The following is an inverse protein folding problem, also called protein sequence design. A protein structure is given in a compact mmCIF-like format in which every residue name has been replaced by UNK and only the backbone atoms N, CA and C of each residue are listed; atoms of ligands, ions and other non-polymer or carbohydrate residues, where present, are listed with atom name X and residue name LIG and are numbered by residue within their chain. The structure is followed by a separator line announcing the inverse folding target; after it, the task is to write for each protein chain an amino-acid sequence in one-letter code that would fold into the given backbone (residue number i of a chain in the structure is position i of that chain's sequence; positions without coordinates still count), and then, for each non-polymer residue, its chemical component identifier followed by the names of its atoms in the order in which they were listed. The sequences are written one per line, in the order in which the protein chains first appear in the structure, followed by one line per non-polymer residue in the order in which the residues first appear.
data_IF_199626534290
#
_entry.id   IF_199626534290
#
_cell.length_a   1.000
_cell.length_b   1.000
_cell.length_c   1.000
_cell.angle_alpha   90.00
_cell.angle_beta   90.00
_cell.angle_gamma   90.00
#
_symmetry.space_group_name_H-M   'P 1'
#
loop_
_entity.id
_entity.type
_entity.pdbx_description
1 polymer ?
#
# COMPACT_ATOMS: atom_id res chain seq x y z
N UNK A 1 37.91 55.77 7.73
CA UNK A 1 36.79 56.17 6.38
C UNK A 1 37.51 55.08 5.30
N UNK A 2 35.57 54.83 5.28
CA UNK A 2 35.22 54.01 3.83
C UNK A 2 35.35 52.80 3.67
N UNK A 3 35.07 51.46 4.37
CA UNK A 3 34.30 50.24 3.71
C UNK A 3 32.79 50.15 3.72
N UNK A 4 32.28 50.83 3.76
CA UNK A 4 30.64 50.93 3.48
C UNK A 4 30.17 50.89 1.92
N UNK A 5 30.86 51.20 1.04
CA UNK A 5 30.36 51.49 -0.18
C UNK A 5 30.07 50.36 -1.36
N UNK A 6 30.54 49.36 -0.85
CA UNK A 6 30.85 48.14 -2.26
C UNK A 6 29.57 47.15 -2.16
N UNK A 7 28.55 47.28 -1.46
CA UNK A 7 27.38 46.25 -1.38
C UNK A 7 26.45 46.58 -2.04
N UNK A 8 26.35 47.79 -2.72
CA UNK A 8 24.92 48.34 -3.34
C UNK A 8 24.74 48.00 -5.02
N UNK A 9 25.49 47.42 -5.45
CA UNK A 9 25.14 46.91 -6.78
C UNK A 9 25.70 45.12 -7.25
N UNK A 10 25.42 44.50 -6.40
CA UNK A 10 25.16 43.23 -6.55
C UNK A 10 23.66 42.96 -7.64
N UNK A 11 24.00 42.52 -8.52
CA UNK A 11 22.94 42.35 -9.74
C UNK A 11 21.94 41.63 -9.13
N UNK A 12 20.83 42.28 -9.82
CA UNK A 12 19.33 41.70 -9.52
C UNK A 12 19.24 39.87 -9.42
N UNK A 13 20.25 39.74 -11.01
CA UNK A 13 20.20 38.17 -11.63
C UNK A 13 20.48 37.32 -9.98
N UNK A 14 21.02 37.43 -8.78
CA UNK A 14 21.49 36.34 -8.05
C UNK A 14 20.22 36.22 -6.99
N UNK A 15 19.36 37.58 -6.96
CA UNK A 15 17.73 36.48 -5.89
C UNK A 15 16.99 35.96 -6.64
N UNK A 16 16.67 35.91 -7.61
CA UNK A 16 16.03 35.09 -8.73
C UNK A 16 15.91 34.06 -8.86
N UNK A 17 17.37 33.58 -9.07
CA UNK A 17 17.92 32.10 -8.81
C UNK A 17 17.97 31.30 -7.49
N UNK A 18 17.29 32.06 -6.43
CA UNK A 18 17.01 32.02 -4.88
C UNK A 18 15.66 30.99 -4.35
N UNK A 19 15.13 32.02 -5.23
CA UNK A 19 13.55 32.32 -4.96
C UNK A 19 13.24 31.05 -6.04
N UNK A 20 13.56 31.05 -7.29
CA UNK A 20 13.22 29.13 -7.84
C UNK A 20 13.58 28.16 -7.58
N UNK A 21 14.74 28.30 -6.92
CA UNK A 21 15.04 26.77 -6.53
C UNK A 21 14.62 26.27 -5.20
N UNK A 22 14.14 27.32 -4.41
CA UNK A 22 13.25 27.11 -3.38
C UNK A 22 11.73 26.69 -3.31
N UNK A 23 11.05 27.20 -4.44
CA UNK A 23 9.93 26.87 -4.96
C UNK A 23 9.41 25.41 -5.46
N UNK A 24 10.87 25.19 -6.15
CA UNK A 24 11.09 23.71 -6.93
C UNK A 24 10.68 22.57 -5.70
N UNK A 25 12.16 22.92 -4.86
CA UNK A 25 12.26 22.14 -3.51
C UNK A 25 10.52 21.68 -3.02
N UNK A 26 10.32 22.57 -2.78
CA UNK A 26 8.89 22.75 -1.85
C UNK A 26 7.97 22.29 -2.81
N UNK A 27 7.82 21.96 -4.35
CA UNK A 27 6.26 21.29 -4.67
C UNK A 27 7.23 19.93 -4.82
N UNK A 28 8.38 19.84 -5.37
CA UNK A 28 9.20 18.46 -5.18
C UNK A 28 8.66 17.60 -3.81
N UNK A 29 8.76 18.09 -2.58
CA UNK A 29 8.14 17.18 -1.44
C UNK A 29 6.85 17.42 -1.36
N UNK A 30 5.90 17.96 -2.00
CA UNK A 30 4.52 18.08 -2.11
C UNK A 30 4.37 17.11 -2.93
N UNK A 31 5.20 16.75 -3.86
CA UNK A 31 4.54 15.41 -5.04
C UNK A 31 4.78 14.46 -4.26
N UNK A 32 5.48 14.25 -3.21
CA UNK A 32 6.27 12.96 -2.99
C UNK A 32 5.77 12.21 -1.81
N UNK A 33 4.28 13.52 -0.51
CA UNK A 33 4.23 12.93 0.30
C UNK A 33 2.81 12.05 -0.26
N UNK A 34 2.51 12.61 -1.75
CA UNK A 34 0.46 11.87 -2.74
C UNK A 34 1.56 10.81 -2.79
N UNK A 35 2.28 10.49 -2.54
CA UNK A 35 2.48 8.69 -3.54
C UNK A 35 2.08 7.46 -2.74
N UNK A 36 1.78 8.16 -1.63
CA UNK A 36 1.91 6.20 -1.01
C UNK A 36 0.63 6.59 0.13
N UNK A 37 -0.53 6.62 -0.46
CA UNK A 37 -1.37 6.72 0.62
C UNK A 37 -2.66 6.00 -0.93
N UNK A 38 -2.86 4.65 -0.89
CA UNK A 38 -4.08 3.50 -1.28
C UNK A 38 -5.13 3.69 -0.50
N UNK A 39 -5.13 4.34 0.56
CA UNK A 39 -6.38 4.46 1.59
C UNK A 39 -6.91 5.67 1.24
N UNK A 40 -8.13 6.02 0.10
CA UNK A 40 -8.72 6.80 -0.23
C UNK A 40 -9.78 7.19 1.04
N UNK A 41 -10.31 6.47 1.87
CA UNK A 41 -11.10 6.69 3.25
C UNK A 41 -12.13 5.43 2.21
N UNK A 42 -12.20 4.94 1.57
CA UNK A 42 -12.89 4.03 0.86
C UNK A 42 -13.78 2.60 1.89
N UNK A 43 -12.61 2.67 2.84
CA UNK A 43 -12.68 1.68 4.04
C UNK A 43 -13.03 2.87 5.44
N UNK A 44 -13.43 3.84 5.06
CA UNK A 44 -14.23 4.92 6.32
C UNK A 44 -15.50 4.84 7.00
N UNK A 45 -16.04 3.59 6.35
CA UNK A 45 -17.27 2.99 6.48
C UNK A 45 -16.88 1.22 7.80
N UNK A 46 -16.27 0.97 7.65
CA UNK A 46 -15.79 -0.22 8.23
C UNK A 46 -15.27 -0.18 9.54
N UNK A 47 -15.58 -1.36 10.30
CA UNK A 47 -15.49 -1.24 11.80
C UNK A 47 -13.87 -0.48 12.42
N UNK A 48 -14.00 -0.01 13.21
CA UNK A 48 -13.06 0.57 13.83
C UNK A 48 -11.32 -0.58 14.17
N UNK A 49 -12.19 -1.80 14.48
CA UNK A 49 -11.48 -2.81 14.95
C UNK A 49 -10.66 -3.61 13.58
N UNK A 50 -11.74 -3.76 12.96
CA UNK A 50 -11.18 -4.42 11.93
C UNK A 50 -10.29 -3.83 10.85
N UNK A 51 -10.43 -2.33 10.70
CA UNK A 51 -9.36 -1.30 10.02
C UNK A 51 -7.80 -1.29 10.66
N UNK A 52 -8.23 -1.37 12.20
CA UNK A 52 -7.21 -1.66 13.02
C UNK A 52 -6.02 -2.74 12.59
N UNK A 53 -6.76 -3.68 12.44
CA UNK A 53 -6.40 -4.82 11.82
C UNK A 53 -5.84 -5.69 11.10
N UNK A 54 -6.53 -5.14 9.76
CA UNK A 54 -6.12 -4.44 8.17
C UNK A 54 -4.48 -3.76 8.71
N UNK A 55 -4.63 -2.67 8.97
CA UNK A 55 -3.45 -2.19 8.94
C UNK A 55 -2.26 -2.36 10.01
N UNK A 56 -2.07 -3.52 11.05
CA UNK A 56 -1.35 -4.35 11.59
C UNK A 56 -0.89 -5.77 10.77
N UNK A 57 -1.71 -5.88 9.54
CA UNK A 57 -0.41 -6.89 8.17
C UNK A 57 0.65 -6.45 7.70
N UNK A 58 1.65 -7.03 8.18
CA UNK A 58 2.71 -6.40 7.91
C UNK A 58 2.80 -7.77 6.49
N UNK A 59 3.75 -7.10 5.18
CA UNK A 59 4.27 -8.10 4.26
C UNK A 59 5.30 -8.91 5.13
N UNK A 60 5.21 -10.59 5.03
CA UNK A 60 6.10 -11.29 5.79
C UNK A 60 7.37 -11.60 5.10
N UNK A 61 8.54 -10.92 6.02
CA UNK A 61 9.66 -10.37 6.11
C UNK A 61 10.30 -8.77 6.08
N UNK A 62 9.16 -8.41 5.56
CA UNK A 62 9.20 -6.60 5.49
C UNK A 62 8.45 -6.12 6.94
N UNK A 63 8.70 -5.67 7.89
CA UNK A 63 8.03 -5.25 9.21
C UNK A 63 7.46 -3.79 9.51
N UNK A 64 7.90 -2.78 8.40
CA UNK A 64 8.17 -1.66 8.11
C UNK A 64 6.43 -1.77 7.35
N UNK A 65 6.20 -2.88 6.03
CA UNK A 65 5.52 -2.09 5.17
C UNK A 65 4.24 -2.66 5.20
N UNK A 66 3.36 -2.54 5.32
CA UNK A 66 1.85 -3.13 5.88
C UNK A 66 0.83 -3.66 4.42
N UNK A 67 0.69 -4.64 4.03
CA UNK A 67 -0.07 -5.79 3.26
C UNK A 67 -0.75 -4.74 2.61
N UNK A 68 -2.23 -3.69 3.38
CA UNK A 68 -3.02 -2.92 2.62
C UNK A 68 -2.94 -1.93 2.37
N UNK A 69 -1.46 -1.34 3.03
CA UNK A 69 -0.72 -0.18 2.24
C UNK A 69 -0.02 -0.15 0.58
N UNK A 70 0.12 -1.23 0.67
CA UNK A 70 1.17 -1.77 -0.63
C UNK A 70 0.31 -2.08 -1.83
N UNK A 71 -0.85 -3.16 -1.25
CA UNK A 71 -1.76 -3.70 -2.55
C UNK A 71 -3.09 -3.94 -2.23
N UNK A 72 -3.98 -4.35 -3.09
CA UNK A 72 -5.52 -4.55 -3.23
C UNK A 72 -5.97 -5.73 -2.32
N UNK A 73 -6.84 -5.87 -1.80
CA UNK A 73 -7.08 -7.03 -0.85
C UNK A 73 -8.43 -7.57 -1.39
N UNK A 74 -8.71 -8.77 -1.72
CA UNK A 74 -9.60 -10.07 -1.98
C UNK A 74 -9.97 -10.93 -0.99
N UNK A 75 -11.02 -11.11 -1.13
CA UNK A 75 -11.49 -12.43 -0.63
C UNK A 75 -10.53 -14.01 -1.29
N UNK A 76 -10.30 -14.71 -0.58
CA UNK A 76 -9.78 -16.21 -1.14
C UNK A 76 -10.22 -17.26 -0.24
N UNK A 77 -11.33 -17.51 0.41
CA UNK A 77 -11.56 -18.31 1.31
C UNK A 77 -11.45 -19.95 0.97
N UNK A 78 -10.98 -20.09 -0.53
CA UNK A 78 -10.89 -21.11 -0.67
C UNK A 78 -8.90 -21.31 -1.00
N UNK A 79 -8.92 -22.40 -1.14
CA UNK A 79 -7.14 -23.07 -0.94
C UNK A 79 -6.94 -24.59 -1.63
N UNK A 80 -6.16 -24.39 -2.16
CA UNK A 80 -4.92 -25.70 -2.53
C UNK A 80 -4.04 -25.83 -2.49
N UNK A 81 -3.77 -27.08 -2.10
CA UNK A 81 -2.33 -27.44 -2.23
C UNK A 81 -1.94 -27.93 -3.12
N UNK A 82 -0.96 -27.75 -3.78
CA UNK A 82 -0.27 -28.29 -4.89
C UNK A 82 1.34 -28.71 -4.90
N UNK A 83 2.16 -29.33 -4.97
CA UNK A 83 3.38 -29.98 -4.91
C UNK A 83 3.87 -28.94 -3.84
N UNK A 84 3.79 -29.09 -2.28
CA UNK A 84 3.94 -28.19 -1.77
C UNK A 84 3.81 -26.49 -1.81
N UNK A 85 2.62 -25.95 -2.75
CA UNK A 85 2.42 -24.67 -2.71
C UNK A 85 1.14 -24.12 -2.51
N UNK A 86 0.97 -23.31 -1.87
CA UNK A 86 -0.84 -22.92 -2.05
C UNK A 86 -1.05 -21.89 -3.37
N UNK A 87 -2.20 -22.97 -3.69
CA UNK A 87 -3.09 -22.11 -4.41
C UNK A 87 -4.04 -21.56 -3.91
N UNK A 88 -4.57 -19.91 -3.89
CA UNK A 88 -5.24 -19.29 -3.30
C UNK A 88 -6.31 -19.10 -4.39
N UNK A 89 -8.20 -19.52 -4.22
CA UNK A 89 -9.17 -19.19 -4.88
C UNK A 89 -9.93 -18.24 -4.55
N UNK A 90 -10.13 -17.12 -5.72
CA UNK A 90 -10.65 -16.08 -5.56
C UNK A 90 -12.26 -15.80 -4.88
N UNK A 91 -12.88 -15.40 -3.94
CA UNK A 91 -13.98 -15.63 -3.78
C UNK A 91 -14.70 -14.37 -3.64
N UNK A 92 -14.60 -13.32 -4.09
CA UNK A 92 -14.79 -12.28 -3.81
C UNK A 92 -15.65 -11.44 -4.84
N UNK A 93 -16.64 -11.22 -4.55
CA UNK A 93 -17.42 -11.09 -5.58
C UNK A 93 -18.12 -9.51 -5.18
N UNK A 94 -17.55 -8.92 -4.14
CA UNK A 94 -17.60 -7.24 -4.12
C UNK A 94 -17.31 -6.61 -4.91
N UNK A 95 -18.11 -5.32 -5.50
CA UNK A 95 -17.55 -4.64 -6.73
C UNK A 95 -16.66 -4.30 -6.52
N UNK A 96 -15.54 -3.99 -7.53
CA UNK A 96 -14.06 -3.39 -7.51
C UNK A 96 -14.37 -1.53 -7.72
N UNK A 97 -15.54 -1.36 -8.53
CA UNK A 97 -15.57 0.20 -8.99
C UNK A 97 -15.21 0.85 -7.36
N UNK A 98 -16.42 0.34 -6.17
CA UNK A 98 -16.53 0.89 -5.13
C UNK A 98 -15.43 0.67 -4.11
N UNK A 99 -14.12 -0.27 -4.45
CA UNK A 99 -12.93 -0.36 -3.29
C UNK A 99 -11.93 0.16 -4.75
N UNK A 100 -12.06 0.61 -5.37
CA UNK A 100 -10.96 1.35 -6.32
C UNK A 100 -10.11 0.45 -6.85
N UNK A 101 -10.06 -0.74 -6.84
CA UNK A 101 -9.06 -1.54 -7.07
C UNK A 101 -9.59 -2.34 -8.63
N UNK A 102 -8.13 -3.29 -9.40
CA UNK A 102 -8.24 -4.01 -10.15
C UNK A 102 -9.39 -5.66 -10.17
N UNK A 103 -9.91 -5.54 -11.39
CA UNK A 103 -11.06 -6.62 -10.85
C UNK A 103 -10.27 -7.80 -11.38
N UNK A 104 -10.58 -8.82 -10.48
CA UNK A 104 -10.33 -10.52 -10.61
C UNK A 104 -11.10 -10.90 -10.26
N UNK A 105 -11.78 -12.22 -11.53
CA UNK A 105 -13.02 -12.69 -11.75
C UNK A 105 -12.92 -13.91 -10.15
N UNK A 106 -13.81 -13.83 -9.60
CA UNK A 106 -14.09 -14.88 -8.57
C UNK A 106 -13.97 -16.71 -9.13
N UNK A 107 -13.40 -17.16 -8.92
CA UNK A 107 -12.43 -18.41 -8.94
C UNK A 107 -11.58 -18.95 -9.55
N UNK A 108 -10.66 -17.63 -9.66
CA UNK A 108 -9.34 -16.98 -10.30
C UNK A 108 -8.62 -18.10 -9.48
N UNK A 109 -7.63 -19.00 -9.78
CA UNK A 109 -6.59 -19.64 -8.96
C UNK A 109 -5.27 -18.45 -8.82
N UNK A 110 -4.57 -18.41 -8.10
CA UNK A 110 -3.80 -17.68 -7.40
C UNK A 110 -2.10 -18.17 -6.98
N UNK A 111 -1.18 -18.60 -7.46
CA UNK A 111 -0.19 -19.13 -6.95
C UNK A 111 0.23 -18.24 -5.98
N UNK A 112 0.45 -19.32 -4.88
CA UNK A 112 0.89 -18.20 -3.33
C UNK A 112 2.46 -18.33 -3.03
N UNK A 113 3.53 -17.86 -3.59
CA UNK A 113 4.38 -17.67 -2.94
C UNK A 113 4.50 -17.91 -1.56
N UNK A 114 5.56 -19.02 -1.31
CA UNK A 114 5.42 -19.44 0.68
C UNK A 114 5.82 -18.24 1.32
N UNK A 115 6.92 -17.76 1.01
CA UNK A 115 7.28 -16.09 1.35
C UNK A 115 6.41 -14.95 1.93
N UNK A 116 4.94 -15.11 0.91
CA UNK A 116 3.97 -14.60 1.18
C UNK A 116 3.10 -14.88 2.10
N UNK A 117 3.15 -16.09 2.49
CA UNK A 117 2.13 -16.51 3.32
C UNK A 117 2.51 -15.80 4.77
N UNK A 118 1.04 -15.26 5.56
CA UNK A 118 1.11 -14.81 6.83
C UNK A 118 0.60 -15.53 8.03
N UNK A 119 1.10 -16.47 8.57
CA UNK A 119 0.77 -17.50 9.38
C UNK A 119 0.52 -16.89 10.81
N UNK A 120 1.26 -15.94 10.92
CA UNK A 120 1.43 -15.33 12.54
C UNK A 120 0.30 -14.26 12.98
N UNK A 121 -0.31 -13.50 12.45
CA UNK A 121 -1.40 -12.38 12.66
C UNK A 121 -2.28 -12.24 13.59
N UNK A 122 -2.42 -13.19 14.43
CA UNK A 122 -3.16 -13.33 15.32
C UNK A 122 -4.51 -13.49 14.75
N UNK A 123 -5.60 -13.84 15.65
CA UNK A 123 -7.16 -14.05 15.29
C UNK A 123 -7.31 -12.96 14.05
N UNK A 124 -8.20 -13.67 13.05
CA UNK A 124 -8.72 -12.79 11.77
C UNK A 124 -10.46 -12.98 11.75
N UNK A 125 -10.18 -11.27 12.21
CA UNK A 125 -11.68 -11.07 12.80
C UNK A 125 -12.76 -11.09 11.83
N UNK A 126 -12.29 -11.25 10.54
CA UNK A 126 -13.24 -10.93 9.16
C UNK A 126 -13.90 -12.29 9.17
N UNK A 127 -13.58 -13.71 9.35
CA UNK A 127 -13.57 -15.15 8.56
C UNK A 127 -13.14 -15.42 7.78
N UNK A 128 -12.58 -14.49 6.50
CA UNK A 128 -12.53 -14.64 5.52
C UNK A 128 -10.46 -14.83 5.76
N UNK A 129 -10.73 -15.64 4.07
CA UNK A 129 -9.68 -15.41 4.19
C UNK A 129 -8.84 -14.16 3.48
N UNK A 130 -7.95 -13.78 2.54
CA UNK A 130 -7.24 -12.90 2.43
C UNK A 130 -6.23 -12.65 1.52
N UNK A 131 -5.94 -12.33 -0.09
CA UNK A 131 -4.94 -12.22 -0.80
C UNK A 131 -4.98 -10.52 -0.96
N UNK A 132 -2.94 -10.38 -0.75
CA UNK A 132 -3.20 -8.98 -1.19
C UNK A 132 -2.06 -8.92 -2.76
N UNK A 133 -2.88 -7.90 -3.19
CA UNK A 133 -2.37 -8.61 -5.16
C UNK A 133 -2.19 -6.71 -5.91
N UNK A 134 -1.31 -6.73 -6.34
CA UNK A 134 -0.80 -5.56 -6.96
C UNK A 134 -0.12 -5.84 -8.40
N UNK A 135 -0.65 -6.09 -9.40
CA UNK A 135 0.22 -5.78 -10.72
C UNK A 135 0.73 -7.36 -11.37
N UNK A 136 -0.55 -8.28 -10.61
CA UNK A 136 -0.26 -9.58 -10.65
C UNK A 136 1.11 -10.77 -9.42
N UNK A 137 1.53 -9.39 -8.64
CA UNK A 137 2.33 -10.00 -7.80
C UNK A 137 1.55 -10.09 -6.53
N UNK A 138 1.75 -11.40 -5.75
CA UNK A 138 1.22 -11.14 -4.33
C UNK A 138 2.07 -10.88 -3.45
N UNK A 139 2.05 -9.93 -2.47
CA UNK A 139 2.52 -9.43 -1.51
C UNK A 139 2.34 -10.11 0.29
N UNK A 140 0.78 -10.39 -0.08
CA UNK A 140 0.40 -11.32 1.39
C UNK A 140 -0.41 -12.32 1.08
N UNK A 141 -0.82 -13.46 1.95
CA UNK A 141 -1.57 -14.36 2.20
C UNK A 141 -2.29 -14.69 3.39
N UNK A 142 -3.31 -14.44 3.91
CA UNK A 142 -3.59 -15.20 4.51
C UNK A 142 -4.50 -16.07 4.47
N UNK A 143 -4.52 -17.20 4.84
CA UNK A 143 -5.49 -18.08 4.68
C UNK A 143 -7.03 -18.12 5.90
N UNK A 144 -8.02 -18.80 5.46
CA UNK A 144 -9.40 -18.22 5.86
C UNK A 144 -8.67 -19.44 7.40
N UNK A 145 -9.67 -19.50 8.44
CA UNK A 145 -9.70 -19.63 9.82
C UNK A 145 -9.69 -21.09 9.62
N UNK A 146 -9.62 -22.04 9.92
CA UNK A 146 -9.80 -23.45 10.47
C UNK A 146 -8.42 -24.60 9.57
N UNK A 147 -7.35 -23.85 9.17
CA UNK A 147 -6.42 -24.99 8.84
C UNK A 147 -5.70 -25.57 9.24
#
# INVERSE_FOLDING_TARGET
MTLTRRLRNAPPILWQCFTAAGSFFIVFLWVMALANVRDLGQWGDQDPAIRKWFNSLMIPGVPTTSCCGKADAYWADSFESKDGQYVAIITDTRPDSRLGRAHIEPGTRILIPNSSINWGQGKNPTGHGWVFILDNIVFCYLPPEGI
#
